data_IF_813371679279
#
_entry.id   IF_813371679279
#
_cell.length_a   1.000
_cell.length_b   1.000
_cell.length_c   1.000
_cell.angle_alpha   90.00
_cell.angle_beta   90.00
_cell.angle_gamma   90.00
#
_symmetry.space_group_name_H-M   'P 1'
#
loop_
_entity.id
_entity.type
_entity.pdbx_description
1 polymer ?
#
# COMPACT_ATOMS: atom_id res chain seq x y z
N UNK A 1 -4.14 11.79 -23.31
CA UNK A 1 -3.08 10.93 -23.14
C UNK A 1 -3.49 10.71 -21.36
N UNK A 2 -3.30 9.51 -20.91
CA UNK A 2 -3.66 9.71 -19.42
C UNK A 2 -2.71 9.89 -18.69
N UNK A 3 -2.28 10.63 -18.07
CA UNK A 3 -1.23 11.02 -16.85
C UNK A 3 -0.72 9.86 -16.58
N UNK A 4 0.28 10.13 -16.65
CA UNK A 4 1.68 9.19 -16.08
C UNK A 4 1.14 9.08 -14.56
N UNK A 5 0.94 8.30 -13.94
CA UNK A 5 0.40 8.22 -12.20
C UNK A 5 2.07 7.72 -11.84
N UNK A 6 2.82 8.30 -11.20
CA UNK A 6 4.39 8.34 -10.57
C UNK A 6 4.00 7.73 -9.18
N UNK A 7 3.92 6.43 -8.49
CA UNK A 7 3.79 6.26 -7.42
C UNK A 7 5.08 6.12 -6.39
N UNK A 8 5.24 6.00 -5.34
CA UNK A 8 6.19 6.08 -4.62
C UNK A 8 7.15 7.05 -4.45
N UNK A 9 6.47 8.72 -4.25
CA UNK A 9 7.28 9.78 -4.45
C UNK A 9 8.21 10.46 -3.36
N UNK A 10 7.60 9.55 -2.34
CA UNK A 10 8.63 9.77 -0.97
C UNK A 10 9.45 8.65 -1.08
N UNK A 11 10.71 8.67 -0.15
CA UNK A 11 11.35 7.71 -0.19
C UNK A 11 11.23 6.76 0.44
N UNK A 12 10.14 6.38 1.64
CA UNK A 12 9.41 5.48 2.05
C UNK A 12 8.86 5.12 0.97
N UNK A 13 7.82 5.76 0.38
CA UNK A 13 7.13 5.28 -0.76
C UNK A 13 7.88 4.85 -1.84
N UNK A 14 8.49 4.81 -1.79
CA UNK A 14 9.78 4.41 -3.41
C UNK A 14 10.29 2.80 -2.58
N UNK A 15 10.65 2.93 -1.06
CA UNK A 15 11.20 1.86 -0.79
C UNK A 15 10.18 0.96 -0.57
N UNK A 16 8.96 1.24 0.18
CA UNK A 16 7.77 0.15 -0.16
C UNK A 16 7.42 -0.41 -1.20
N UNK A 17 7.27 0.20 -2.40
CA UNK A 17 7.16 -0.41 -4.07
C UNK A 17 7.92 -1.20 -4.03
N UNK A 18 9.68 -0.94 -3.75
CA UNK A 18 10.34 -1.70 -4.36
C UNK A 18 10.04 -3.16 -3.42
N UNK A 19 10.03 -3.29 -2.21
CA UNK A 19 9.71 -4.36 -1.33
C UNK A 19 8.48 -5.07 -1.59
N UNK A 20 7.50 -4.55 -2.12
CA UNK A 20 6.33 -5.10 -2.76
C UNK A 20 7.06 -5.69 -4.11
N UNK A 21 7.22 -4.97 -4.63
CA UNK A 21 8.00 -6.02 -6.14
C UNK A 21 8.94 -7.00 -5.88
N UNK A 22 9.48 -6.84 -5.09
CA UNK A 22 10.23 -7.96 -4.41
C UNK A 22 9.79 -9.30 -3.86
N UNK A 23 8.40 -9.24 -3.15
CA UNK A 23 7.97 -9.87 -2.55
C UNK A 23 6.76 -10.53 -3.07
N UNK A 24 5.87 -9.63 -3.88
CA UNK A 24 4.85 -10.42 -4.11
C UNK A 24 4.76 -10.41 -5.51
N UNK A 25 3.15 -11.12 -6.44
CA UNK A 25 3.08 -11.52 -7.39
C UNK A 25 2.71 -10.46 -8.34
N UNK A 26 4.33 -10.26 -9.07
CA UNK A 26 4.68 -9.18 -10.58
C UNK A 26 3.00 -8.98 -11.36
N UNK A 27 2.47 -9.95 -11.49
CA UNK A 27 1.15 -9.71 -12.04
C UNK A 27 -0.20 -8.89 -11.63
N UNK A 28 0.03 -9.12 -10.88
CA UNK A 28 -1.02 -8.52 -9.43
C UNK A 28 -0.80 -7.31 -9.41
N UNK A 29 0.84 -6.74 -9.22
CA UNK A 29 1.30 -5.82 -8.63
C UNK A 29 1.16 -4.81 -10.16
N UNK A 30 1.23 -5.34 -11.38
CA UNK A 30 1.02 -4.61 -12.82
C UNK A 30 -0.32 -4.31 -12.86
N UNK A 31 -1.27 -4.90 -12.87
CA UNK A 31 -2.96 -4.69 -12.33
C UNK A 31 -3.53 -3.93 -11.46
N UNK A 32 -2.90 -3.95 -10.30
CA UNK A 32 -3.41 -2.99 -8.96
C UNK A 32 -2.60 -1.58 -9.75
N UNK A 33 -1.54 -1.50 -10.54
CA UNK A 33 -1.08 -0.28 -10.37
C UNK A 33 -1.78 0.57 -11.94
N UNK A 34 -2.32 -0.27 -12.67
CA UNK A 34 -3.18 0.01 -13.92
C UNK A 34 -4.61 0.48 -13.52
N UNK A 35 -5.09 -0.40 -11.86
CA UNK A 35 -6.33 0.16 -11.48
C UNK A 35 -6.58 1.91 -10.99
N UNK A 36 -5.59 1.90 -10.06
CA UNK A 36 -4.90 3.11 -9.46
C UNK A 36 -4.99 4.09 -10.56
N UNK A 37 -3.98 3.93 -11.67
CA UNK A 37 -3.48 4.94 -12.32
C UNK A 37 -4.75 5.37 -13.61
N UNK A 38 -5.89 4.32 -13.71
CA UNK A 38 -6.65 4.78 -14.56
C UNK A 38 -8.33 5.47 -13.53
N UNK A 39 -8.04 5.54 -12.25
CA UNK A 39 -8.88 6.66 -11.28
C UNK A 39 -9.77 5.31 -11.06
N UNK A 40 -9.67 3.82 -11.31
CA UNK A 40 -10.44 2.44 -10.64
C UNK A 40 -10.64 2.55 -9.49
N UNK A 41 -9.54 3.34 -8.62
CA UNK A 41 -9.47 3.03 -7.44
C UNK A 41 -10.31 4.13 -6.55
N UNK A 42 -11.73 4.14 -6.45
CA UNK A 42 -12.63 5.43 -5.81
C UNK A 42 -12.42 5.62 -4.71
N UNK A 43 -12.50 4.91 -3.99
CA UNK A 43 -12.23 5.50 -2.22
C UNK A 43 -11.20 4.00 -1.86
N UNK A 44 -10.15 4.78 -1.05
CA UNK A 44 -8.99 4.05 -0.22
C UNK A 44 -8.71 5.14 1.27
N UNK A 45 -9.36 3.81 1.93
CA UNK A 45 -8.25 4.72 3.50
C UNK A 45 -7.88 3.89 4.34
N UNK A 46 -7.08 4.25 5.31
CA UNK A 46 -6.35 3.51 5.90
C UNK A 46 -6.50 3.94 7.57
N UNK A 47 -7.04 3.01 8.31
CA UNK A 47 -7.15 3.75 9.82
C UNK A 47 -7.28 2.86 10.44
N UNK A 48 -6.63 2.71 11.67
CA UNK A 48 -6.22 1.59 12.85
C UNK A 48 -6.04 0.24 12.56
N UNK A 49 -5.07 0.47 11.32
CA UNK A 49 -4.36 -1.09 10.74
C UNK A 49 -5.46 -1.52 9.72
N UNK A 50 -6.18 -0.93 9.21
CA UNK A 50 -7.17 -1.54 8.01
C UNK A 50 -7.15 -0.65 6.95
N UNK A 51 -6.96 -0.99 5.71
CA UNK A 51 -6.59 -0.32 4.45
C UNK A 51 -8.26 -0.90 4.03
N UNK A 52 -9.10 -0.14 3.65
CA UNK A 52 -10.06 -0.39 2.59
C UNK A 52 -10.33 0.62 1.47
N UNK A 53 -10.71 -0.23 0.65
CA UNK A 53 -10.58 0.23 -1.36
C UNK A 53 -12.05 -0.04 -1.67
N UNK A 54 -12.55 0.94 -2.11
CA UNK A 54 -13.52 0.38 -3.30
C UNK A 54 -12.62 1.01 -4.31
N UNK A 55 -13.03 -0.56 -5.50
CA UNK A 55 -12.41 -0.58 -6.63
C UNK A 55 -13.42 -0.76 -7.72
N UNK A 56 -13.29 -0.51 -9.17
CA UNK A 56 -14.21 -0.58 -10.52
C UNK A 56 -14.03 -1.87 -10.79
N UNK A 57 -14.35 -2.32 -10.89
CA UNK A 57 -14.50 -3.73 -11.74
C UNK A 57 -15.76 -4.24 -12.82
N UNK A 58 -15.59 -5.36 -13.29
CA UNK A 58 -16.86 -6.07 -14.41
C UNK A 58 -18.39 -6.34 -13.65
N UNK A 59 -18.03 -6.43 -12.15
CA UNK A 59 -19.04 -7.35 -11.46
C UNK A 59 -19.65 -6.14 -10.88
N UNK A 60 -20.98 -5.53 -10.95
CA UNK A 60 -21.51 -4.25 -10.18
C UNK A 60 -20.60 -3.28 -9.76
N UNK A 61 -20.82 -1.63 -9.85
CA UNK A 61 -20.31 -0.93 -10.22
C UNK A 61 -18.94 -0.90 -9.24
N UNK A 62 -18.77 -1.30 -8.49
CA UNK A 62 -17.25 -1.47 -7.14
C UNK A 62 -17.31 -2.82 -6.60
N UNK A 63 -16.07 -3.23 -6.66
CA UNK A 63 -16.17 -4.54 -5.22
C UNK A 63 -14.79 -4.02 -4.30
N UNK A 64 -15.12 -4.45 -2.99
CA UNK A 64 -15.00 -3.91 -1.62
C UNK A 64 -13.22 -4.74 -1.72
N UNK A 65 -12.47 -4.03 -1.67
CA UNK A 65 -10.99 -4.49 -1.06
C UNK A 65 -10.43 -4.04 0.59
N UNK A 66 -10.90 -5.50 1.25
CA UNK A 66 -10.29 -5.15 3.10
C UNK A 66 -8.92 -5.41 2.95
N UNK A 67 -7.77 -5.00 3.61
CA UNK A 67 -6.45 -5.29 4.15
C UNK A 67 -6.36 -5.26 5.68
N UNK A 68 -6.09 -6.35 6.18
CA UNK A 68 -5.93 -6.11 7.97
C UNK A 68 -4.34 -6.39 8.36
N UNK A 69 -4.46 -4.93 8.76
CA UNK A 69 -2.83 -4.94 9.37
C UNK A 69 -3.02 -5.45 11.19
N UNK A 70 -2.14 -6.56 11.91
CA UNK A 70 -2.52 -6.38 13.10
C UNK A 70 -1.52 -5.61 13.82
N UNK A 71 -1.89 -4.41 14.42
CA UNK A 71 -0.97 -3.43 14.97
C UNK A 71 -0.11 -4.16 16.22
N UNK A 72 0.48 -3.35 15.82
CA UNK A 72 2.20 -3.29 16.60
C UNK A 72 1.28 -2.80 18.40
N UNK A 73 2.15 -3.97 19.54
CA UNK A 73 1.58 -3.57 20.68
C UNK A 73 2.56 -2.64 21.35
N UNK A 74 2.56 -1.81 22.12
CA UNK A 74 3.28 -0.98 22.58
C UNK A 74 4.62 -1.50 23.06
N UNK A 75 4.76 -3.09 23.10
CA UNK A 75 6.42 -3.15 23.44
C UNK A 75 6.70 -3.57 22.21
N UNK A 76 6.39 -3.54 21.21
CA UNK A 76 6.63 -4.10 20.00
C UNK A 76 6.99 -2.72 19.26
N UNK A 77 6.27 -1.64 19.18
CA UNK A 77 6.21 -0.59 19.03
C UNK A 77 7.88 0.65 19.44
N UNK A 78 8.19 -0.14 20.79
CA UNK A 78 9.14 0.38 21.54
C UNK A 78 9.95 0.00 21.12
N UNK A 79 10.25 -1.53 21.04
CA UNK A 79 11.70 -2.25 20.30
C UNK A 79 11.77 -1.64 19.01
N UNK A 80 10.61 -1.54 18.02
CA UNK A 80 11.06 -0.96 16.82
C UNK A 80 11.39 0.37 16.76
N UNK A 81 10.89 1.70 17.62
CA UNK A 81 11.73 2.73 17.75
C UNK A 81 12.86 2.90 18.41
N UNK A 82 13.45 1.79 19.13
CA UNK A 82 15.32 1.48 19.74
C UNK A 82 16.25 1.49 18.56
N UNK A 83 15.34 0.14 18.05
CA UNK A 83 15.99 -0.14 16.74
C UNK A 83 15.93 0.75 15.50
N UNK A 84 15.48 1.40 14.79
CA UNK A 84 14.91 2.82 13.82
C UNK A 84 16.19 3.79 14.86
N UNK A 85 16.13 4.22 16.07
CA UNK A 85 16.82 5.33 16.79
C UNK A 85 18.30 4.66 16.49
N UNK A 86 18.93 3.35 16.79
CA UNK A 86 20.06 2.67 16.87
C UNK A 86 20.77 2.38 15.80
N UNK A 87 19.82 2.24 14.23
CA UNK A 87 20.59 2.72 13.36
C UNK A 87 19.44 3.23 12.38
N UNK A 88 19.23 4.67 12.04
CA UNK A 88 18.74 5.04 10.98
C UNK A 88 18.89 5.06 9.56
N UNK A 89 19.18 3.72 9.67
CA UNK A 89 19.50 3.52 8.09
C UNK A 89 19.14 1.79 7.32
N UNK A 90 18.58 1.16 8.78
CA UNK A 90 17.33 0.28 8.35
C UNK A 90 16.30 -0.08 7.63
#
# INVERSE_FOLDING_TARGET
MPRKYEFGLTPWGAYFIRAMESLADQARLKRGRSYAANGNVFRLSIENGVVSAMVEGNYKPWYDVRIVFKPLNQSERAALFRLINDDPML
#
